data_IF_528088111259
#
_entry.id   IF_528088111259
#
_cell.length_a   1.000
_cell.length_b   1.000
_cell.length_c   1.000
_cell.angle_alpha   90.00
_cell.angle_beta   90.00
_cell.angle_gamma   90.00
#
_symmetry.space_group_name_H-M   'P 1'
#
loop_
_entity.id
_entity.type
_entity.pdbx_description
1 polymer ?
#
# COMPACT_ATOMS: atom_id res chain seq x y z
N UNK A 1 -4.65 -6.26 -10.78
CA UNK A 1 -6.28 -6.78 -10.80
C UNK A 1 -6.84 -6.03 -11.35
N UNK A 2 -7.39 -4.90 -9.94
CA UNK A 2 -8.41 -3.94 -10.97
C UNK A 2 -8.68 -3.45 -12.49
N UNK A 3 -7.60 -2.99 -13.05
CA UNK A 3 -7.76 -2.65 -14.07
C UNK A 3 -7.46 -3.48 -14.95
N UNK A 4 -7.90 -4.67 -15.03
CA UNK A 4 -8.10 -6.11 -16.13
C UNK A 4 -9.28 -6.28 -15.69
N UNK A 5 -9.85 -6.63 -14.10
CA UNK A 5 -11.42 -6.56 -14.07
C UNK A 5 -11.98 -5.18 -14.54
N UNK A 6 -11.74 -4.31 -14.44
CA UNK A 6 -12.89 -3.27 -15.26
C UNK A 6 -12.63 -3.20 -16.16
N UNK A 7 -11.75 -3.72 -17.56
CA UNK A 7 -11.42 -3.84 -19.05
C UNK A 7 -12.88 -5.04 -19.16
N UNK A 8 -12.50 -6.12 -18.39
CA UNK A 8 -13.31 -7.52 -18.58
C UNK A 8 -14.88 -7.59 -18.39
N UNK A 9 -15.27 -5.69 -17.38
CA UNK A 9 -16.49 -5.51 -17.30
C UNK A 9 -17.08 -4.61 -18.36
N UNK A 10 -16.04 -3.91 -19.07
CA UNK A 10 -15.78 -2.99 -19.78
C UNK A 10 -16.52 -3.95 -21.23
N UNK A 11 -15.70 -5.09 -21.85
CA UNK A 11 -16.10 -6.15 -22.24
C UNK A 11 -17.06 -6.83 -22.68
N UNK A 12 -17.59 -6.76 -21.23
CA UNK A 12 -19.20 -7.70 -21.15
C UNK A 12 -20.00 -6.85 -21.37
N UNK A 13 -19.84 -5.15 -20.93
CA UNK A 13 -21.42 -4.47 -20.80
C UNK A 13 -21.33 -3.89 -22.67
N UNK A 14 -20.38 -3.84 -23.41
CA UNK A 14 -20.18 -3.93 -25.09
C UNK A 14 -21.15 -4.66 -25.78
N UNK A 15 -21.46 -6.06 -25.02
CA UNK A 15 -22.01 -7.38 -25.52
C UNK A 15 -21.23 -7.80 -26.63
N UNK A 16 -19.87 -7.85 -26.50
CA UNK A 16 -18.67 -8.07 -27.50
C UNK A 16 -18.07 -9.27 -27.04
N UNK A 17 -18.78 -9.80 -25.83
CA UNK A 17 -17.71 -10.95 -24.85
C UNK A 17 -17.51 -12.20 -25.94
N UNK A 18 -19.18 -12.97 -26.73
CA UNK A 18 -18.90 -13.98 -27.06
C UNK A 18 -18.70 -14.13 -28.56
N UNK A 19 -17.90 -13.00 -29.06
CA UNK A 19 -16.99 -12.85 -30.36
C UNK A 19 -15.59 -12.66 -30.00
N UNK A 20 -15.29 -12.80 -28.75
CA UNK A 20 -13.74 -13.16 -28.41
C UNK A 20 -13.26 -13.92 -29.26
N UNK A 21 -11.91 -14.43 -29.77
CA UNK A 21 -11.40 -15.20 -30.42
C UNK A 21 -9.77 -15.15 -29.77
N UNK A 22 -9.67 -14.13 -29.36
CA UNK A 22 -8.24 -13.87 -28.51
C UNK A 22 -7.84 -13.04 -28.17
N UNK A 23 -6.61 -12.72 -27.17
CA UNK A 23 -6.44 -11.80 -25.84
C UNK A 23 -5.35 -11.75 -26.34
N UNK A 24 -4.92 -10.13 -26.45
CA UNK A 24 -3.32 -9.78 -26.08
C UNK A 24 -3.27 -8.68 -24.96
N UNK A 25 -2.07 -8.74 -23.95
CA UNK A 25 -1.70 -7.80 -22.88
C UNK A 25 -0.47 -7.52 -23.16
N UNK A 26 -0.59 -6.56 -23.06
CA UNK A 26 1.11 -5.87 -23.25
C UNK A 26 1.08 -4.80 -21.65
N UNK A 27 2.68 -5.86 -21.34
CA UNK A 27 3.04 -4.64 -20.18
C UNK A 27 4.34 -3.84 -19.99
N UNK A 28 4.12 -2.14 -19.40
CA UNK A 28 5.38 -1.61 -20.14
C UNK A 28 6.31 -1.62 -19.01
N UNK A 29 7.50 -0.89 -19.16
CA UNK A 29 8.45 -0.28 -18.04
C UNK A 29 8.79 -0.47 -16.57
N UNK A 30 8.44 -0.59 -15.31
CA UNK A 30 8.76 -0.90 -14.32
C UNK A 30 7.66 -1.88 -13.97
N UNK A 31 6.48 -2.33 -14.33
CA UNK A 31 5.42 -3.09 -14.40
C UNK A 31 6.20 -4.42 -15.26
N UNK A 32 6.12 -3.92 -16.25
CA UNK A 32 7.42 -5.52 -17.01
C UNK A 32 8.54 -5.93 -16.41
N UNK A 33 9.30 -5.04 -15.88
CA UNK A 33 10.59 -5.34 -15.52
C UNK A 33 10.36 -6.10 -13.65
N UNK A 34 9.53 -5.93 -13.14
CA UNK A 34 9.32 -6.41 -11.79
C UNK A 34 8.37 -7.01 -11.76
N UNK A 35 7.28 -6.92 -12.97
CA UNK A 35 6.35 -8.12 -12.56
C UNK A 35 6.47 -9.52 -12.26
N UNK A 36 7.03 -10.18 -12.60
CA UNK A 36 7.16 -11.51 -11.82
C UNK A 36 7.47 -11.53 -10.59
N UNK A 37 8.49 -10.77 -9.92
CA UNK A 37 8.73 -10.55 -7.92
C UNK A 37 7.09 -9.93 -7.74
N UNK A 38 6.53 -9.38 -8.18
CA UNK A 38 5.36 -8.58 -8.04
C UNK A 38 3.91 -9.32 -8.24
N UNK A 39 3.58 -10.65 -8.81
CA UNK A 39 2.47 -11.21 -9.01
C UNK A 39 1.69 -10.47 -9.96
N UNK A 40 2.33 -9.66 -10.73
CA UNK A 40 1.52 -8.55 -11.86
C UNK A 40 0.57 -9.71 -12.81
N UNK A 41 1.28 -10.49 -13.11
CA UNK A 41 0.87 -11.58 -14.27
C UNK A 41 -0.62 -12.64 -13.75
N UNK A 42 -0.16 -12.65 -12.62
CA UNK A 42 -1.23 -13.97 -11.98
C UNK A 42 -2.45 -12.45 -12.06
N UNK A 43 -1.99 -11.57 -11.35
CA UNK A 43 -2.90 -10.67 -10.54
C UNK A 43 -3.90 -10.26 -11.69
N UNK A 44 -3.04 -10.00 -13.14
CA UNK A 44 -4.16 -9.65 -14.28
C UNK A 44 -4.75 -10.77 -15.25
N UNK A 45 -4.57 -12.19 -14.97
CA UNK A 45 -5.08 -12.97 -15.06
C UNK A 45 -6.71 -13.72 -14.11
N UNK A 46 -6.64 -13.20 -12.61
CA UNK A 46 -7.64 -13.07 -12.00
C UNK A 46 -8.66 -11.96 -12.49
N UNK A 47 -7.83 -10.87 -12.51
CA UNK A 47 -8.66 -9.67 -13.23
C UNK A 47 -9.83 -10.07 -14.35
N UNK A 48 -8.54 -10.49 -14.99
CA UNK A 48 -9.47 -10.52 -16.31
C UNK A 48 -10.63 -11.97 -16.58
N UNK A 49 -10.48 -12.69 -15.31
CA UNK A 49 -12.00 -13.84 -15.09
C UNK A 49 -12.95 -13.14 -14.23
N UNK A 50 -12.65 -11.77 -13.77
CA UNK A 50 -13.71 -10.94 -13.56
C UNK A 50 -13.58 -10.53 -11.36
N UNK A 51 -12.19 -11.07 -11.32
CA UNK A 51 -11.83 -11.12 -9.39
C UNK A 51 -11.48 -9.39 -9.16
N UNK A 52 -12.10 -8.92 -7.99
CA UNK A 52 -11.95 -7.48 -7.61
C UNK A 52 -10.59 -8.01 -6.16
N UNK A 53 -9.63 -7.15 -6.45
CA UNK A 53 -8.66 -7.16 -5.19
C UNK A 53 -9.44 -6.97 -3.77
N UNK A 54 -10.00 -6.23 -3.51
CA UNK A 54 -10.49 -6.47 -2.29
C UNK A 54 -11.41 -7.69 -1.74
N UNK A 55 -12.17 -7.99 -2.68
CA UNK A 55 -12.66 -9.03 -2.66
C UNK A 55 -12.54 -11.02 -3.03
N UNK A 56 -11.45 -10.95 -3.26
CA UNK A 56 -10.73 -12.33 -3.39
C UNK A 56 -10.14 -12.74 -2.22
N UNK A 57 -10.60 -14.02 -2.28
CA UNK A 57 -9.78 -14.24 -0.78
C UNK A 57 -8.59 -15.33 -1.47
N UNK A 58 -7.64 -15.62 -0.48
CA UNK A 58 -5.93 -16.24 -0.93
C UNK A 58 -6.58 -17.93 -1.24
N UNK A 59 -7.41 -18.16 -0.79
CA UNK A 59 -7.86 -19.64 -1.38
C UNK A 59 -7.91 -19.81 -2.93
N UNK A 60 -8.97 -18.69 -2.78
CA UNK A 60 -9.71 -18.36 -4.22
C UNK A 60 -8.30 -18.57 -5.26
N UNK A 61 -7.42 -17.35 -5.16
CA UNK A 61 -6.22 -17.38 -5.67
C UNK A 61 -5.72 -18.32 -6.21
N UNK A 62 -4.88 -19.23 -5.18
CA UNK A 62 -4.29 -20.52 -5.11
C UNK A 62 -5.47 -21.62 -6.30
N UNK A 63 -6.45 -21.55 -5.69
CA UNK A 63 -7.62 -22.78 -6.63
C UNK A 63 -7.46 -22.05 -8.11
N UNK A 64 -7.51 -20.82 -8.52
CA UNK A 64 -8.28 -20.14 -10.10
C UNK A 64 -6.83 -20.37 -10.69
N UNK A 65 -5.56 -20.17 -9.93
CA UNK A 65 -4.08 -20.03 -10.92
C UNK A 65 -3.69 -21.48 -10.89
N UNK A 66 -3.77 -22.22 -9.84
CA UNK A 66 -3.35 -23.89 -10.48
C UNK A 66 -4.59 -24.51 -11.26
N UNK A 67 -5.71 -23.98 -11.65
CA UNK A 67 -6.72 -24.04 -12.50
C UNK A 67 -6.36 -23.71 -13.92
N UNK A 68 -5.59 -22.56 -14.09
CA UNK A 68 -5.15 -21.76 -15.25
C UNK A 68 -4.15 -23.00 -15.51
N UNK A 69 -3.15 -22.68 -14.83
CA UNK A 69 -1.71 -23.86 -14.83
C UNK A 69 -1.96 -25.17 -15.48
N UNK A 70 -2.74 -25.68 -14.70
CA UNK A 70 -3.26 -27.09 -15.51
C UNK A 70 -4.16 -27.17 -16.73
N UNK A 71 -4.74 -26.52 -17.18
CA UNK A 71 -5.89 -26.33 -18.12
C UNK A 71 -4.94 -25.44 -19.21
N UNK A 72 -4.00 -24.35 -18.90
CA UNK A 72 -3.86 -23.67 -20.13
C UNK A 72 -4.87 -22.55 -20.40
N UNK A 73 -6.17 -22.63 -19.89
CA UNK A 73 -7.32 -21.83 -20.36
C UNK A 73 -7.38 -20.74 -19.11
N UNK A 74 -7.76 -19.74 -19.66
CA UNK A 74 -8.53 -18.46 -18.71
C UNK A 74 -9.68 -18.32 -18.94
N UNK A 75 -10.97 -17.84 -18.09
CA UNK A 75 -11.92 -17.73 -18.21
C UNK A 75 -12.61 -16.32 -18.31
N UNK A 76 -12.47 -15.71 -19.63
CA UNK A 76 -12.71 -14.18 -19.44
C UNK A 76 -13.78 -13.71 -19.04
N UNK A 77 -13.61 -12.51 -18.39
CA UNK A 77 -14.93 -12.27 -17.70
C UNK A 77 -15.83 -13.06 -17.26
N UNK A 78 -15.57 -14.19 -16.48
CA UNK A 78 -16.06 -15.83 -16.21
C UNK A 78 -16.96 -16.44 -16.88
N UNK A 79 -17.17 -16.11 -18.09
CA UNK A 79 -17.76 -16.87 -19.07
C UNK A 79 -17.08 -17.65 -20.36
N UNK A 80 -16.16 -16.62 -21.20
CA UNK A 80 -15.53 -17.08 -22.19
C UNK A 80 -14.18 -17.86 -22.19
N UNK A 81 -13.77 -19.07 -22.60
CA UNK A 81 -12.55 -19.81 -22.18
C UNK A 81 -12.02 -19.53 -23.42
N UNK A 82 -10.35 -18.83 -23.13
CA UNK A 82 -9.45 -18.63 -24.23
C UNK A 82 -8.05 -19.50 -23.85
N UNK A 83 -7.47 -20.31 -24.64
CA UNK A 83 -5.93 -20.54 -24.21
C UNK A 83 -5.15 -19.43 -23.97
N UNK A 84 -5.06 -19.07 -22.77
CA UNK A 84 -4.14 -17.89 -21.88
C UNK A 84 -3.78 -18.26 -21.31
N UNK A 85 -2.29 -17.75 -20.99
CA UNK A 85 -1.34 -18.16 -19.22
C UNK A 85 -0.34 -16.75 -19.03
N UNK A 86 0.59 -17.21 -18.40
CA UNK A 86 1.38 -15.94 -17.80
C UNK A 86 2.38 -15.49 -18.89
N UNK A 87 2.53 -16.98 -19.55
CA UNK A 87 3.90 -17.02 -20.64
C UNK A 87 3.07 -16.15 -21.99
N UNK A 88 2.06 -15.92 -22.02
CA UNK A 88 2.09 -15.04 -23.21
C UNK A 88 1.27 -13.71 -23.14
N UNK A 89 1.53 -13.18 -21.93
CA UNK A 89 1.62 -11.68 -21.79
C UNK A 89 2.88 -11.06 -22.25
N UNK A 90 3.29 -9.83 -23.37
CA UNK A 90 4.08 -9.71 -23.76
C UNK A 90 4.95 -8.35 -22.72
N UNK A 91 6.33 -8.72 -22.44
CA UNK A 91 6.69 -8.00 -21.20
C UNK A 91 7.70 -6.95 -22.20
N UNK A 92 7.24 -5.32 -21.69
CA UNK A 92 8.02 -4.22 -22.55
C UNK A 92 8.90 -3.74 -21.34
N UNK A 93 9.72 -4.10 -20.72
CA UNK A 93 10.57 -3.31 -19.71
C UNK A 93 11.19 -2.00 -20.06
N UNK A 94 11.72 -1.56 -21.33
CA UNK A 94 12.46 -1.10 -21.83
C UNK A 94 11.74 0.59 -22.49
N UNK A 95 9.86 0.20 -22.67
CA UNK A 95 9.31 0.92 -23.04
C UNK A 95 8.45 1.13 -22.21
N UNK A 96 8.80 2.88 -22.35
CA UNK A 96 7.93 3.88 -20.78
C UNK A 96 7.01 4.25 -21.98
N UNK A 97 5.28 4.35 -21.29
CA UNK A 97 4.47 5.20 -21.73
C UNK A 97 4.21 6.28 -21.53
N UNK A 98 3.90 7.73 -22.18
CA UNK A 98 4.09 8.98 -21.90
C UNK A 98 3.58 9.09 -20.22
N UNK A 99 2.33 9.08 -19.51
CA UNK A 99 1.88 8.86 -18.51
C UNK A 99 2.44 8.69 -17.34
N UNK A 100 3.09 7.17 -17.50
CA UNK A 100 3.34 6.17 -16.61
C UNK A 100 3.89 5.25 -16.67
N UNK A 101 5.31 5.02 -15.59
CA UNK A 101 6.05 3.79 -15.70
C UNK A 101 5.14 2.41 -16.07
N UNK A 102 4.21 2.17 -15.08
CA UNK A 102 3.65 1.24 -14.70
C UNK A 102 2.22 1.24 -15.75
N UNK A 103 2.58 1.04 -17.02
CA UNK A 103 1.47 0.84 -18.26
C UNK A 103 1.12 -0.84 -18.38
N UNK A 104 0.05 -1.13 -18.66
CA UNK A 104 -0.19 -2.01 -19.45
C UNK A 104 -1.47 -1.55 -20.26
N UNK A 105 -1.72 -2.27 -21.14
CA UNK A 105 -2.80 -2.56 -22.56
C UNK A 105 -3.22 -3.71 -22.82
N UNK A 106 -5.01 -4.00 -22.99
CA UNK A 106 -5.20 -5.25 -23.17
C UNK A 106 -5.91 -4.75 -24.45
N UNK A 107 -6.01 -5.78 -25.47
CA UNK A 107 -6.36 -6.04 -26.21
C UNK A 107 -7.32 -7.29 -27.15
N UNK A 108 -8.02 -7.12 -27.08
CA UNK A 108 -9.25 -8.52 -27.57
C UNK A 108 -9.57 -8.53 -29.21
N UNK A 109 -9.62 -9.58 -29.74
CA UNK A 109 -9.90 -9.74 -31.11
C UNK A 109 -10.85 -10.98 -31.88
N UNK A 110 -11.51 -10.83 -33.07
CA UNK A 110 -11.92 -11.55 -33.03
C UNK A 110 -11.77 -12.63 -33.83
N UNK A 111 -12.80 -13.60 -34.76
CA UNK A 111 -12.06 -14.60 -35.23
C UNK A 111 -11.28 -14.62 -36.54
N UNK A 112 -11.41 -13.47 -37.03
CA UNK A 112 -10.66 -12.52 -38.30
C UNK A 112 -9.64 -11.35 -38.28
N UNK A 113 -9.44 -11.43 -36.92
CA UNK A 113 -8.54 -10.69 -36.14
C UNK A 113 -8.61 -9.40 -36.18
N UNK A 114 -9.89 -8.92 -36.12
CA UNK A 114 -10.46 -7.26 -35.76
C UNK A 114 -10.90 -6.75 -34.75
N UNK A 115 -9.95 -5.57 -33.84
CA UNK A 115 -10.30 -5.13 -32.60
C UNK A 115 -11.35 -5.34 -32.28
N UNK A 116 -12.06 -6.12 -31.25
CA UNK A 116 -12.98 -5.76 -30.43
C UNK A 116 -12.75 -4.29 -29.64
N UNK A 117 -12.54 -4.78 -28.61
CA UNK A 117 -12.01 -4.21 -27.62
C UNK A 117 -10.76 -3.94 -27.56
N UNK A 118 -9.79 -2.26 -26.73
CA UNK A 118 -8.96 -2.44 -26.57
C UNK A 118 -8.80 -0.89 -25.35
N UNK A 119 -8.15 -1.51 -24.85
CA UNK A 119 -7.60 -0.38 -23.53
C UNK A 119 -6.47 -0.08 -22.69
N UNK A 120 -6.03 1.32 -22.34
CA UNK A 120 -4.51 1.08 -21.61
C UNK A 120 -4.83 1.82 -20.55
N UNK A 121 -4.23 1.23 -19.37
CA UNK A 121 -4.31 1.57 -18.01
C UNK A 121 -3.09 1.81 -17.05
N UNK A 122 -2.88 2.71 -16.42
CA UNK A 122 -1.79 2.68 -15.74
C UNK A 122 -1.99 2.71 -14.05
N UNK A 123 -0.67 2.48 -13.08
CA UNK A 123 -1.03 1.36 -12.02
C UNK A 123 -0.09 2.71 -11.68
N UNK A 124 -1.06 3.56 -10.49
CA UNK A 124 -0.46 4.86 -10.19
C UNK A 124 -0.03 5.00 -8.59
N UNK A 125 0.06 3.44 -8.32
CA UNK A 125 0.50 2.85 -7.07
C UNK A 125 -1.03 3.20 -5.77
N UNK A 126 -0.63 2.66 -4.56
CA UNK A 126 -1.85 2.11 -3.45
C UNK A 126 -2.78 1.66 -4.55
N UNK A 127 -3.19 1.04 -5.18
CA UNK A 127 -4.35 0.08 -5.94
C UNK A 127 -4.94 1.13 -6.82
N UNK A 128 -4.31 2.34 -6.83
CA UNK A 128 -5.15 3.27 -8.18
C UNK A 128 -4.74 2.57 -9.89
N UNK A 129 -6.04 3.01 -10.43
CA UNK A 129 -5.52 3.07 -11.84
C UNK A 129 -6.16 3.77 -12.32
N UNK A 130 -5.56 4.60 -13.53
CA UNK A 130 -5.63 5.51 -14.16
C UNK A 130 -5.77 4.98 -16.21
N UNK A 131 -6.89 5.41 -16.62
CA UNK A 131 -7.13 4.98 -17.92
C UNK A 131 -7.04 5.82 -18.92
N UNK A 132 -5.97 5.64 -20.00
CA UNK A 132 -5.67 6.34 -21.24
C UNK A 132 -6.49 7.09 -21.91
N UNK A 133 -6.79 8.43 -22.33
CA UNK A 133 -7.74 9.26 -22.39
C UNK A 133 -9.04 10.31 -21.62
N UNK A 134 -9.30 9.07 -20.62
CA UNK A 134 -9.60 9.65 -19.22
C UNK A 134 -9.18 10.34 -18.31
N UNK A 135 -7.71 11.26 -18.37
CA UNK A 135 -7.46 11.59 -17.69
C UNK A 135 -7.73 12.74 -16.96
N UNK A 136 -7.99 13.57 -17.48
CA UNK A 136 -8.72 14.85 -17.42
C UNK A 136 -9.97 15.48 -16.98
N UNK A 137 -10.72 14.12 -17.18
CA UNK A 137 -12.10 13.61 -16.78
C UNK A 137 -12.01 13.12 -15.23
N UNK A 138 -10.90 12.38 -14.96
CA UNK A 138 -10.52 11.26 -13.17
C UNK A 138 -10.12 12.77 -12.38
N UNK A 139 -9.45 13.53 -12.97
CA UNK A 139 -8.76 14.68 -12.15
C UNK A 139 -9.51 15.57 -12.43
N UNK A 140 -10.87 16.10 -13.07
CA UNK A 140 -11.72 17.07 -13.08
C UNK A 140 -12.99 16.16 -11.92
N UNK A 141 -13.54 15.31 -12.00
CA UNK A 141 -14.39 14.54 -11.02
C UNK A 141 -14.24 14.70 -9.67
N UNK A 142 -12.34 14.30 -9.59
CA UNK A 142 -12.13 14.19 -8.19
C UNK A 142 -11.54 15.73 -7.88
N UNK A 143 -11.29 16.58 -8.67
CA UNK A 143 -11.32 18.11 -8.79
C UNK A 143 -12.50 18.63 -7.91
N UNK A 144 -14.17 18.26 -8.56
CA UNK A 144 -15.31 18.88 -8.35
C UNK A 144 -15.67 18.13 -7.30
N UNK A 145 -15.79 16.48 -7.09
CA UNK A 145 -16.10 16.08 -6.22
C UNK A 145 -14.90 16.55 -4.49
N UNK A 146 -14.03 17.01 -4.63
CA UNK A 146 -13.15 17.62 -3.45
C UNK A 146 -14.15 19.45 -3.29
N UNK A 147 -14.75 19.50 -4.21
CA UNK A 147 -15.24 21.34 -4.41
C UNK A 147 -16.65 20.75 -3.31
N UNK A 148 -17.32 19.56 -2.95
CA UNK A 148 -18.53 19.41 -2.41
C UNK A 148 -17.76 18.93 -0.90
N UNK A 149 -16.49 18.70 -0.49
CA UNK A 149 -15.96 18.36 0.87
C UNK A 149 -16.65 19.17 2.02
N UNK A 150 -16.81 19.02 3.05
CA UNK A 150 -17.02 20.32 4.18
C UNK A 150 -16.17 20.93 4.25
N UNK A 151 -14.66 20.92 4.63
CA UNK A 151 -13.06 20.83 4.64
C UNK A 151 -12.71 20.72 4.35
N UNK A 152 -12.27 20.59 2.60
CA UNK A 152 -11.09 20.71 2.13
C UNK A 152 -9.52 21.09 2.11
N UNK A 153 -9.06 20.08 1.68
CA UNK A 153 -7.17 20.79 1.72
C UNK A 153 -6.57 19.73 0.99
N UNK A 154 -5.62 20.80 0.46
CA UNK A 154 -4.37 19.78 -0.73
C UNK A 154 -3.05 19.67 0.07
N UNK A 155 -2.83 20.77 1.00
CA UNK A 155 -1.40 21.11 1.52
C UNK A 155 -1.88 21.02 3.66
N UNK A 156 -0.71 20.39 3.67
CA UNK A 156 -0.22 20.39 5.59
C UNK A 156 -1.15 22.17 5.98
N UNK A 157 -0.28 22.97 5.71
CA UNK A 157 -1.12 24.90 5.91
C UNK A 157 -2.64 24.38 5.84
N UNK A 158 -2.65 24.27 4.53
CA UNK A 158 -4.41 24.27 5.05
C UNK A 158 -5.26 23.68 5.90
N UNK A 159 -4.77 22.02 5.96
CA UNK A 159 -5.39 21.42 6.69
C UNK A 159 -4.60 21.92 8.44
N UNK A 160 -3.90 22.18 8.85
CA UNK A 160 -3.94 23.04 9.99
C UNK A 160 -4.73 24.03 10.25
N UNK A 161 -4.52 24.71 8.94
CA UNK A 161 -5.91 26.01 9.13
C UNK A 161 -7.34 25.83 9.29
N UNK A 162 -7.57 24.42 8.72
CA UNK A 162 -8.61 24.13 9.32
C UNK A 162 -8.84 23.57 10.32
N UNK A 163 -8.06 23.19 11.22
CA UNK A 163 -7.91 22.15 12.61
C UNK A 163 -8.34 23.83 13.18
N UNK A 164 -7.41 25.06 13.50
CA UNK A 164 -7.12 26.15 13.77
C UNK A 164 -8.49 26.67 13.96
N UNK A 165 -8.95 26.79 12.88
CA UNK A 165 -10.34 27.78 12.55
C UNK A 165 -11.73 26.68 13.23
N UNK A 166 -11.75 25.44 13.58
CA UNK A 166 -12.89 24.94 13.71
C UNK A 166 -12.39 24.52 14.79
N UNK A 167 -11.05 24.63 15.70
CA UNK A 167 -11.10 23.56 16.88
C UNK A 167 -11.47 21.99 17.07
N UNK A 168 -11.07 21.35 15.94
CA UNK A 168 -10.72 20.51 15.60
C UNK A 168 -9.63 20.01 15.52
N UNK A 169 -8.98 18.27 15.62
CA UNK A 169 -8.02 17.62 15.33
C UNK A 169 -7.98 17.23 13.48
N UNK A 170 -6.78 16.76 13.24
CA UNK A 170 -6.94 16.38 11.89
C UNK A 170 -7.17 14.93 11.88
N UNK A 171 -7.59 14.44 12.69
CA UNK A 171 -8.31 12.65 12.25
C UNK A 171 -9.76 13.17 12.46
N UNK A 172 -10.35 13.82 12.81
CA UNK A 172 -11.73 14.88 13.06
C UNK A 172 -12.05 16.06 11.83
N UNK A 173 -11.16 16.62 11.27
CA UNK A 173 -10.90 17.40 9.89
C UNK A 173 -11.06 16.19 8.86
N UNK A 174 -10.58 14.79 8.57
CA UNK A 174 -10.81 13.66 7.56
C UNK A 174 -12.39 13.05 7.95
N UNK A 175 -12.66 12.75 9.44
CA UNK A 175 -14.14 12.03 10.02
C UNK A 175 -15.18 13.09 9.29
N UNK A 176 -15.06 14.12 9.14
CA UNK A 176 -16.08 15.26 8.39
C UNK A 176 -16.02 15.49 7.55
N UNK A 177 -14.95 15.34 6.35
CA UNK A 177 -14.91 14.60 5.17
C UNK A 177 -15.87 13.31 4.63
N UNK A 178 -15.52 12.64 5.51
CA UNK A 178 -15.70 11.30 5.29
C UNK A 178 -16.72 11.69 4.81
N UNK A 179 -17.53 12.38 5.62
CA UNK A 179 -19.06 12.22 6.20
C UNK A 179 -19.87 12.78 5.24
N UNK A 180 -19.41 13.29 4.44
CA UNK A 180 -20.15 13.99 3.09
C UNK A 180 -20.35 12.84 2.24
N UNK A 181 -20.33 11.84 2.31
CA UNK A 181 -20.32 10.80 1.43
C UNK A 181 -21.36 9.50 2.06
N UNK A 182 -20.86 9.23 3.42
CA UNK A 182 -20.65 8.42 4.16
C UNK A 182 -21.46 8.38 5.87
N UNK A 183 -22.00 7.26 6.12
CA UNK A 183 -22.42 7.59 7.44
C UNK A 183 -21.26 7.55 8.81
N UNK A 184 -21.54 7.80 10.06
CA UNK A 184 -20.59 7.52 11.42
C UNK A 184 -20.37 6.35 11.47
N UNK A 185 -21.37 5.66 11.36
CA UNK A 185 -21.42 4.07 11.14
C UNK A 185 -20.33 3.17 10.41
N UNK A 186 -20.77 3.82 8.96
CA UNK A 186 -20.22 3.28 8.18
C UNK A 186 -18.97 3.44 7.99
N UNK A 187 -17.92 4.64 8.28
CA UNK A 187 -16.89 4.91 8.54
C UNK A 187 -16.04 4.05 9.53
N UNK A 188 -16.80 4.12 10.87
CA UNK A 188 -16.24 3.61 11.67
C UNK A 188 -16.07 2.00 11.79
N UNK A 189 -17.01 1.60 11.44
CA UNK A 189 -17.17 -0.26 10.85
C UNK A 189 -16.40 -0.70 9.93
N UNK A 190 -16.30 0.56 8.51
CA UNK A 190 -14.79 0.38 7.77
C UNK A 190 -13.78 0.61 8.64
N UNK A 191 -13.46 1.12 8.98
CA UNK A 191 -12.14 1.28 9.65
C UNK A 191 -11.43 0.35 10.80
N UNK A 192 -12.21 0.18 11.21
CA UNK A 192 -12.21 -1.44 12.17
C UNK A 192 -12.47 -2.15 11.08
N UNK A 193 -12.73 -2.70 9.94
CA UNK A 193 -13.03 -3.59 9.09
C UNK A 193 -11.79 -3.57 8.95
N UNK A 194 -10.64 -2.78 8.16
CA UNK A 194 -9.66 -2.37 7.34
C UNK A 194 -8.64 -3.13 8.28
N UNK A 195 -9.05 -2.87 9.87
CA UNK A 195 -7.79 -2.91 11.04
C UNK A 195 -8.00 -4.59 11.53
N UNK A 196 -9.44 -5.12 11.18
CA UNK A 196 -9.48 -6.61 10.99
C UNK A 196 -8.26 -7.36 10.39
N UNK A 197 -8.59 -7.10 9.37
CA UNK A 197 -7.33 -7.33 7.83
C UNK A 197 -6.36 -7.34 8.48
N UNK A 198 -5.64 -6.49 8.80
CA UNK A 198 -4.30 -5.99 9.17
C UNK A 198 -4.03 -6.96 10.38
N UNK A 199 -5.06 -7.09 11.01
CA UNK A 199 -4.61 -7.93 12.27
C UNK A 199 -4.68 -9.84 12.26
N UNK A 200 -5.71 -10.10 11.02
CA UNK A 200 -5.73 -11.17 10.42
C UNK A 200 -4.48 -11.44 9.60
N UNK A 201 -4.24 -10.56 8.76
CA UNK A 201 -2.65 -10.87 8.34
C UNK A 201 -1.42 -11.31 9.13
N UNK A 202 -1.25 -10.65 10.09
CA UNK A 202 -0.48 -10.98 11.09
C UNK A 202 0.26 -12.64 11.65
N UNK A 203 -1.42 -12.70 12.20
CA UNK A 203 -1.89 -14.34 12.68
C UNK A 203 -1.84 -15.00 11.68
N UNK A 204 -1.91 -14.92 10.08
CA UNK A 204 -1.59 -15.58 9.15
C UNK A 204 0.02 -16.11 8.92
N UNK A 205 0.62 -15.15 9.08
CA UNK A 205 2.33 -15.23 9.04
C UNK A 205 2.56 -15.86 9.94
N UNK A 206 2.13 -15.68 11.59
CA UNK A 206 2.90 -16.19 12.48
C UNK A 206 2.88 -17.88 12.79
N UNK A 207 1.84 -17.96 12.00
CA UNK A 207 1.41 -19.73 11.65
C UNK A 207 2.40 -20.45 10.47
N UNK A 208 3.11 -19.58 9.31
CA UNK A 208 3.63 -19.69 8.13
C UNK A 208 4.86 -20.25 8.36
N UNK A 209 5.50 -21.18 8.69
CA UNK A 209 7.02 -21.56 8.54
C UNK A 209 7.47 -21.85 6.84
N UNK A 210 8.93 -21.81 7.20
CA UNK A 210 9.68 -21.92 5.39
C UNK A 210 10.52 -20.77 5.08
N UNK A 211 10.14 -20.87 3.22
CA UNK A 211 11.16 -19.97 2.55
C UNK A 211 10.22 -18.87 1.94
N UNK A 212 10.46 -17.86 1.14
CA UNK A 212 9.21 -17.08 0.83
C UNK A 212 9.73 -17.73 -0.56
N UNK A 213 8.55 -17.45 -1.68
CA UNK A 213 8.73 -17.34 -2.71
C UNK A 213 9.62 -16.82 -3.47
N UNK A 214 10.01 -16.99 -4.80
CA UNK A 214 11.00 -16.53 -5.92
C UNK A 214 12.26 -16.54 -5.45
N UNK A 215 12.99 -17.76 -4.94
CA UNK A 215 14.28 -18.60 -5.18
C UNK A 215 15.36 -17.38 -4.44
N UNK A 216 15.17 -16.26 -3.51
CA UNK A 216 16.09 -16.04 -2.39
C UNK A 216 16.34 -16.14 -1.63
N UNK A 217 15.91 -17.28 -1.23
CA UNK A 217 15.79 -18.79 0.08
C UNK A 217 15.94 -17.51 1.48
N UNK A 218 15.03 -16.74 1.19
CA UNK A 218 14.70 -16.01 2.72
C UNK A 218 14.01 -16.88 3.28
N UNK A 219 14.27 -16.86 4.32
CA UNK A 219 13.34 -17.88 5.79
C UNK A 219 12.50 -16.49 6.50
N UNK A 220 11.46 -16.98 6.73
CA UNK A 220 10.30 -16.43 7.46
C UNK A 220 10.99 -16.79 8.84
N UNK A 221 10.94 -15.28 9.24
CA UNK A 221 11.54 -14.97 10.76
C UNK A 221 10.10 -14.79 11.96
N UNK A 222 8.78 -14.63 11.40
CA UNK A 222 7.70 -14.11 12.05
C UNK A 222 7.42 -15.04 13.09
N UNK A 223 7.38 -16.15 12.34
CA UNK A 223 6.78 -17.46 13.15
C UNK A 223 7.77 -17.87 14.82
N UNK A 224 9.28 -17.63 14.61
CA UNK A 224 10.66 -17.89 15.82
C UNK A 224 10.62 -16.71 16.78
N UNK A 225 10.52 -15.38 16.00
CA UNK A 225 10.64 -14.15 16.35
C UNK A 225 9.30 -14.41 17.71
N UNK A 226 7.86 -14.74 17.27
CA UNK A 226 6.78 -14.74 18.22
C UNK A 226 6.94 -16.07 19.21
N UNK A 227 7.46 -17.10 18.81
CA UNK A 227 7.92 -18.37 19.90
C UNK A 227 8.93 -17.64 20.59
N UNK A 228 9.86 -16.71 20.39
CA UNK A 228 11.03 -16.57 21.39
C UNK A 228 10.31 -14.76 22.37
N UNK A 229 9.29 -13.85 21.49
CA UNK A 229 8.73 -13.22 22.33
C UNK A 229 7.78 -13.19 23.43
N UNK A 230 6.75 -14.67 23.19
CA UNK A 230 6.38 -15.26 24.21
C UNK A 230 6.79 -16.24 24.95
N UNK A 231 7.97 -16.73 25.07
CA UNK A 231 8.59 -17.42 26.18
C UNK A 231 8.92 -16.17 26.98
N UNK A 232 9.81 -15.08 26.55
CA UNK A 232 10.18 -14.36 27.97
C UNK A 232 8.79 -13.58 28.78
N UNK A 233 7.43 -14.14 28.02
CA UNK A 233 6.67 -13.41 28.70
C UNK A 233 5.66 -14.77 29.56
N UNK A 234 6.55 -15.58 30.19
CA UNK A 234 6.58 -17.03 31.00
C UNK A 234 5.82 -16.32 32.12
N UNK A 235 4.54 -16.75 32.83
CA UNK A 235 3.85 -16.36 33.46
C UNK A 235 3.19 -15.17 34.02
N UNK A 236 3.13 -14.32 33.07
CA UNK A 236 2.35 -13.32 32.57
C UNK A 236 1.06 -13.55 31.74
N UNK A 237 -0.04 -12.84 31.84
CA UNK A 237 -0.98 -12.65 30.77
C UNK A 237 -0.75 -13.04 29.34
N UNK A 238 -1.52 -13.82 29.02
CA UNK A 238 -1.43 -14.16 27.35
C UNK A 238 -1.73 -12.81 26.58
N UNK A 239 -1.98 -11.87 26.98
CA UNK A 239 -2.37 -10.12 26.09
C UNK A 239 -1.35 -9.56 26.86
N UNK A 240 -0.57 -9.66 28.08
CA UNK A 240 0.62 -8.26 28.64
C UNK A 240 2.08 -8.80 27.56
N UNK A 241 2.19 -7.75 27.39
CA UNK A 241 3.44 -7.33 26.45
C UNK A 241 4.31 -6.31 27.44
N UNK A 242 5.67 -7.22 28.00
CA UNK A 242 6.95 -6.62 28.72
C UNK A 242 7.24 -5.01 27.57
N UNK A 243 6.97 -3.90 28.46
CA UNK A 243 7.47 -2.53 27.55
C UNK A 243 9.10 -2.63 26.81
N UNK A 244 9.68 -3.50 27.99
CA UNK A 244 11.07 -3.63 27.24
C UNK A 244 11.49 -4.42 26.11
N UNK A 245 10.59 -4.87 25.54
CA UNK A 245 10.48 -5.66 24.22
C UNK A 245 9.28 -4.72 22.94
N UNK A 246 9.16 -3.29 23.36
CA UNK A 246 8.37 -3.00 22.62
C UNK A 246 8.72 -3.22 20.89
N UNK A 247 10.01 -2.60 20.79
CA UNK A 247 10.78 -2.22 19.87
C UNK A 247 10.73 -4.06 18.76
N UNK A 248 10.99 -5.05 19.54
CA UNK A 248 10.86 -6.22 18.84
C UNK A 248 9.39 -6.98 18.37
N UNK A 249 8.29 -6.24 19.04
CA UNK A 249 7.38 -6.42 19.15
C UNK A 249 6.70 -5.56 17.26
N UNK A 250 7.02 -4.29 17.09
CA UNK A 250 6.98 -3.83 16.45
C UNK A 250 7.34 -3.83 15.16
N UNK A 251 8.97 -4.68 15.13
CA UNK A 251 9.65 -5.31 14.05
C UNK A 251 9.06 -6.91 13.48
N UNK A 252 8.07 -7.27 14.86
CA UNK A 252 7.63 -8.68 14.37
C UNK A 252 6.62 -8.08 13.42
N UNK A 253 6.10 -7.61 13.74
CA UNK A 253 4.49 -7.45 12.90
C UNK A 253 4.60 -6.51 11.93
N UNK A 254 5.57 -5.59 11.50
CA UNK A 254 6.27 -5.48 10.32
C UNK A 254 6.73 -6.49 9.62
N UNK A 255 7.43 -7.58 9.80
CA UNK A 255 8.17 -8.19 9.49
C UNK A 255 7.21 -9.46 8.77
N UNK A 256 5.61 -9.69 10.11
CA UNK A 256 4.87 -10.58 9.59
C UNK A 256 3.84 -10.28 8.42
N UNK A 257 3.90 -9.02 8.51
CA UNK A 257 2.96 -8.46 7.33
C UNK A 257 3.34 -8.14 6.19
N UNK A 258 4.78 -7.96 6.05
CA UNK A 258 5.56 -7.73 4.55
C UNK A 258 6.24 -9.55 4.45
N UNK A 259 6.21 -10.71 5.03
CA UNK A 259 6.04 -11.66 4.71
C UNK A 259 5.43 -12.44 4.03
N UNK A 260 3.92 -12.30 4.43
CA UNK A 260 2.63 -12.58 3.75
C UNK A 260 2.26 -11.57 2.33
N UNK A 261 2.83 -10.48 2.27
CA UNK A 261 2.93 -9.76 1.00
C UNK A 261 4.01 -10.32 0.61
N UNK A 262 5.22 -10.64 0.54
CA UNK A 262 5.41 -11.40 -0.56
C UNK A 262 5.52 -12.70 -0.49
N UNK A 263 4.57 -13.01 -0.09
CA UNK A 263 3.90 -14.51 -0.24
C UNK A 263 2.39 -14.45 -1.27
N UNK A 264 1.98 -13.53 -1.38
CA UNK A 264 0.76 -13.48 -2.20
C UNK A 264 -0.60 -12.96 -0.99
N UNK A 265 -0.32 -13.59 0.11
CA UNK A 265 -0.92 -13.44 1.58
C UNK A 265 -2.07 -11.66 1.02
N UNK A 266 -3.22 -12.23 1.63
CA UNK A 266 -4.36 -11.24 2.14
C UNK A 266 -3.04 -10.03 2.69
N UNK A 267 -3.28 -8.62 2.63
CA UNK A 267 -2.21 -7.31 3.09
C UNK A 267 -3.17 -5.62 2.74
N UNK A 268 -3.28 -5.05 3.74
CA UNK A 268 -4.41 -3.96 3.23
C UNK A 268 -2.89 -3.02 2.77
N UNK A 269 -3.27 -2.77 1.71
CA UNK A 269 -2.68 -1.85 1.06
C UNK A 269 -2.38 0.29 2.06
N UNK A 270 -1.39 0.20 2.47
CA UNK A 270 -0.91 1.63 3.05
C UNK A 270 -0.30 2.08 3.16
N UNK A 271 0.32 2.98 2.35
CA UNK A 271 -0.40 3.30 1.46
C UNK A 271 -0.02 2.91 0.01
N UNK A 272 1.01 1.60 0.04
CA UNK A 272 1.60 0.36 -1.01
C UNK A 272 1.32 -1.07 -0.31
N UNK A 273 1.73 -1.75 -0.99
CA UNK A 273 1.71 -3.30 -0.61
C UNK A 273 3.51 -3.05 -0.49
N UNK A 274 4.35 -2.83 -0.56
CA UNK A 274 5.62 -2.65 -0.29
C UNK A 274 5.78 -1.61 1.05
N UNK A 275 4.63 -0.88 1.09
CA UNK A 275 4.84 -0.40 3.02
C UNK A 275 4.06 -0.83 3.24
N UNK A 276 3.29 -1.84 3.82
CA UNK A 276 2.14 -2.35 4.37
C UNK A 276 2.21 -2.54 5.46
N UNK A 277 3.49 -3.23 5.91
CA UNK A 277 3.56 -2.92 7.46
C UNK A 277 4.42 -2.31 8.61
N UNK A 278 3.99 -1.36 8.18
CA UNK A 278 4.38 0.16 8.63
C UNK A 278 3.40 0.41 9.77
N UNK A 279 2.55 0.68 8.89
CA UNK A 279 0.63 1.40 9.61
C UNK A 279 0.21 -0.13 10.76
N UNK A 280 0.21 -0.90 10.21
CA UNK A 280 -0.32 -1.64 11.60
C UNK A 280 1.03 -1.83 12.53
N UNK A 281 2.29 -1.98 12.39
CA UNK A 281 2.95 -2.15 13.50
C UNK A 281 3.30 -0.91 14.25
N UNK A 282 2.80 0.53 14.05
CA UNK A 282 2.86 1.01 14.87
C UNK A 282 1.39 1.86 15.45
N UNK A 283 0.75 1.08 14.79
CA UNK A 283 -0.55 1.19 14.93
C UNK A 283 -0.86 0.14 16.26
N UNK A 284 -0.12 -1.04 16.33
CA UNK A 284 -0.05 -2.45 17.26
C UNK A 284 0.82 -1.52 18.72
N UNK A 285 1.83 -0.69 18.34
CA UNK A 285 2.46 0.16 19.74
C UNK A 285 1.33 1.02 19.95
N UNK A 286 0.58 1.54 19.65
CA UNK A 286 -0.12 2.47 19.86
C UNK A 286 -1.27 1.72 20.39
N UNK A 287 -1.66 0.76 20.38
CA UNK A 287 -2.81 -0.39 21.20
C UNK A 287 -2.40 -0.86 22.31
N UNK A 288 -0.68 -1.15 22.35
CA UNK A 288 -0.22 -2.23 23.40
C UNK A 288 1.02 -1.46 24.22
N UNK A 289 1.24 -0.02 23.80
CA UNK A 289 2.13 0.23 24.56
C UNK A 289 2.63 1.78 25.15
N UNK A 290 1.33 2.42 24.21
CA UNK A 290 0.99 3.95 24.73
C UNK A 290 0.26 4.02 25.71
N UNK A 291 0.54 4.84 26.33
CA UNK A 291 0.12 5.10 28.44
C UNK A 291 -1.14 5.13 28.19
N UNK A 292 -1.69 4.05 29.14
CA UNK A 292 -2.99 3.95 29.68
C UNK A 292 -3.72 3.25 29.03
N UNK A 293 -3.67 2.16 28.17
CA UNK A 293 -3.57 1.06 27.16
C UNK A 293 -3.74 -0.24 27.82
N UNK A 294 -3.01 -0.12 28.71
CA UNK A 294 -2.87 -1.18 29.74
C UNK A 294 -3.94 -1.39 30.69
N UNK A 295 -5.01 -0.75 30.71
CA UNK A 295 -6.43 -0.23 31.33
C UNK A 295 -7.76 0.00 30.35
N UNK A 296 -7.20 0.15 29.33
CA UNK A 296 -8.12 0.49 28.32
C UNK A 296 -9.25 -0.42 27.83
N UNK A 297 -10.69 0.00 27.54
CA UNK A 297 -11.48 -1.25 27.37
C UNK A 297 -11.73 -1.40 25.75
N UNK A 298 -12.29 -2.08 25.18
CA UNK A 298 -12.53 -2.79 23.50
C UNK A 298 -13.17 -1.75 23.57
N UNK A 299 -13.81 -0.58 23.59
CA UNK A 299 -14.25 0.51 22.78
C UNK A 299 -13.27 1.49 22.98
N UNK A 300 -12.31 1.61 24.06
CA UNK A 300 -10.90 2.97 24.01
C UNK A 300 -10.36 2.33 22.82
N UNK A 301 -10.14 1.15 22.56
CA UNK A 301 -9.31 0.67 21.58
C UNK A 301 -9.58 0.83 20.22
N UNK A 302 -11.26 0.74 19.89
CA UNK A 302 -11.57 0.87 18.46
C UNK A 302 -11.40 2.09 18.63
N UNK A 303 -11.87 3.17 19.46
CA UNK A 303 -11.63 4.80 19.53
C UNK A 303 -10.17 5.13 18.58
N UNK A 304 -9.35 4.21 19.16
CA UNK A 304 -7.28 4.53 19.00
C UNK A 304 -7.48 3.85 17.49
N UNK A 305 -7.76 3.44 17.30
CA UNK A 305 -8.09 2.48 15.56
C UNK A 305 -8.61 3.55 14.50
N UNK A 306 -10.07 3.89 15.13
CA UNK A 306 -10.66 4.70 14.14
C UNK A 306 -9.71 5.87 14.12
N UNK A 307 -9.75 6.92 15.27
CA UNK A 307 -8.82 8.28 15.12
C UNK A 307 -7.28 7.96 14.53
N UNK A 308 -6.30 6.56 14.74
CA UNK A 308 -5.20 6.78 14.51
C UNK A 308 -5.60 6.61 12.55
N UNK A 309 -6.39 5.97 12.14
CA UNK A 309 -6.73 5.30 10.56
C UNK A 309 -7.07 7.13 9.53
N UNK A 310 -8.00 7.56 10.37
CA UNK A 310 -7.85 9.23 10.04
C UNK A 310 -7.29 9.74 10.23
N UNK A 311 -6.61 10.02 11.05
CA UNK A 311 -4.87 10.56 10.56
C UNK A 311 -4.28 10.42 9.49
N UNK A 312 -4.10 9.19 9.70
CA UNK A 312 -2.95 8.38 8.73
C UNK A 312 -3.66 8.72 7.52
N UNK A 313 -4.65 8.44 7.30
CA UNK A 313 -5.65 8.58 5.77
C UNK A 313 -5.42 10.20 5.18
N UNK A 314 -5.74 11.16 6.67
CA UNK A 314 -5.50 12.63 6.03
C UNK A 314 -4.53 13.37 5.60
N UNK A 315 -2.63 12.40 6.20
CA UNK A 315 -1.37 12.62 5.91
C UNK A 315 -1.03 11.79 4.47
N UNK A 316 -1.78 11.18 4.24
CA UNK A 316 -1.57 9.94 3.10
C UNK A 316 -2.13 10.87 1.88
N UNK A 317 -3.24 11.83 2.30
CA UNK A 317 -3.94 12.42 1.05
C UNK A 317 -3.11 13.61 0.44
N UNK A 318 -1.81 14.00 1.26
CA UNK A 318 -1.41 15.27 0.89
C UNK A 318 -0.06 14.29 -0.13
N UNK A 319 0.33 13.48 0.15
CA UNK A 319 1.37 12.80 -0.57
C UNK A 319 0.95 12.83 -1.98
N UNK A 320 -0.43 11.76 -1.67
CA UNK A 320 -0.66 11.66 -3.34
C UNK A 320 -0.92 12.87 -4.36
N UNK A 321 -1.99 13.48 -3.82
CA UNK A 321 -2.01 15.01 -4.39
C UNK A 321 -0.88 16.00 -4.60
N UNK A 322 0.35 15.89 -4.09
CA UNK A 322 1.50 17.11 -3.91
C UNK A 322 2.35 16.19 -4.69
N UNK A 323 2.75 14.89 -4.73
CA UNK A 323 4.04 14.33 -4.73
C UNK A 323 3.60 13.09 -5.40
N UNK A 324 3.96 11.36 -4.79
CA UNK A 324 3.08 10.88 -5.59
C UNK A 324 3.89 9.43 -4.30
N UNK A 325 2.73 8.45 -4.35
CA UNK A 325 3.49 7.18 -3.15
C UNK A 325 3.62 5.89 -3.94
N UNK A 326 3.61 6.34 -5.63
CA UNK A 326 4.69 5.02 -5.93
C UNK A 326 6.31 4.81 -6.15
N UNK A 327 6.40 3.57 -5.56
CA UNK A 327 7.88 3.72 -5.74
C UNK A 327 8.58 3.75 -7.34
N UNK A 328 8.01 3.26 -8.17
CA UNK A 328 8.30 3.54 -9.57
C UNK A 328 8.53 4.94 -10.29
N UNK A 329 8.06 5.53 -9.21
CA UNK A 329 7.74 7.10 -9.77
C UNK A 329 9.39 7.75 -8.84
N UNK A 330 8.83 8.00 -7.33
CA UNK A 330 9.63 8.63 -6.56
C UNK A 330 10.86 7.51 -5.67
N UNK A 331 10.69 6.30 -5.64
CA UNK A 331 11.58 5.35 -5.26
C UNK A 331 10.77 5.09 -3.93
N UNK A 332 11.55 4.21 -2.44
CA UNK A 332 10.91 4.08 -1.74
C UNK A 332 10.43 5.23 -0.81
N UNK A 333 11.17 6.28 -1.05
CA UNK A 333 11.08 7.16 0.15
C UNK A 333 9.10 7.86 -0.46
N UNK A 334 8.81 7.30 -1.55
CA UNK A 334 7.15 7.35 -1.49
C UNK A 334 6.38 6.24 -1.13
N UNK A 335 6.87 5.46 -0.93
CA UNK A 335 6.45 3.97 -0.55
C UNK A 335 6.45 4.30 1.06
N UNK A 336 7.81 3.50 1.38
CA UNK A 336 8.09 3.48 2.99
C UNK A 336 8.17 4.94 3.51
N UNK A 337 8.68 6.12 3.31
CA UNK A 337 8.50 7.23 3.86
C UNK A 337 7.12 7.67 4.31
N UNK A 338 6.28 7.44 2.74
CA UNK A 338 4.87 8.02 3.00
C UNK A 338 4.16 7.36 3.92
N UNK A 339 4.10 5.83 4.32
CA UNK A 339 3.51 5.06 5.16
C UNK A 339 4.40 5.54 6.50
N UNK A 340 5.44 5.53 7.13
CA UNK A 340 6.72 6.29 8.55
C UNK A 340 5.38 7.35 8.83
N UNK A 341 5.77 8.30 7.62
CA UNK A 341 5.07 9.81 8.14
C UNK A 341 3.76 9.89 8.32
N UNK A 342 2.90 9.20 8.01
CA UNK A 342 1.26 8.58 8.02
C UNK A 342 1.08 7.81 9.37
N UNK A 343 2.27 6.89 9.78
CA UNK A 343 2.32 6.36 11.23
C UNK A 343 2.29 6.93 11.73
N UNK A 344 3.25 7.89 11.74
CA UNK A 344 4.07 8.98 12.82
C UNK A 344 2.82 9.84 13.40
N UNK A 345 2.15 10.39 12.31
CA UNK A 345 1.10 11.27 12.61
C UNK A 345 0.11 10.77 13.42
N UNK A 346 -0.58 9.32 13.21
CA UNK A 346 -1.82 8.39 13.69
C UNK A 346 -0.99 8.25 14.86
N UNK A 347 -0.01 8.01 15.27
CA UNK A 347 0.60 7.53 16.86
C UNK A 347 0.52 8.96 17.69
N UNK A 348 1.15 10.41 17.05
CA UNK A 348 0.98 11.47 17.51
C UNK A 348 -0.37 11.90 17.75
N UNK A 349 -1.44 11.78 17.37
CA UNK A 349 -2.70 12.38 17.08
C UNK A 349 -3.57 11.42 18.41
N UNK A 350 -3.40 9.87 18.64
CA UNK A 350 -4.33 9.35 19.59
C UNK A 350 -2.95 9.30 20.98
N UNK A 351 -2.15 9.65 20.88
CA UNK A 351 -1.04 10.61 22.38
C UNK A 351 -1.53 11.38 22.59
N UNK A 352 -2.32 12.12 22.04
CA UNK A 352 -3.45 13.30 22.25
C UNK A 352 -2.43 14.58 21.71
N UNK A 353 -1.58 14.64 20.94
CA UNK A 353 -0.35 15.72 20.36
C UNK A 353 -1.81 16.77 19.83
N UNK A 354 -1.35 18.36 19.96
CA UNK A 354 -1.72 18.77 19.20
C UNK A 354 -1.75 18.89 17.33
N UNK A 355 -2.12 19.47 16.74
CA UNK A 355 -2.05 19.35 15.14
C UNK A 355 -0.89 20.16 14.66
N UNK A 356 -0.56 20.78 15.49
CA UNK A 356 0.57 21.34 15.17
C UNK A 356 1.99 19.95 15.24
N UNK A 357 2.00 19.30 16.56
CA UNK A 357 2.63 18.04 16.66
C UNK A 357 2.50 16.97 16.12
N UNK A 358 1.03 16.53 15.91
CA UNK A 358 0.84 15.91 14.62
C UNK A 358 1.57 15.40 13.39
N UNK A 359 1.72 17.25 12.93
CA UNK A 359 2.11 17.61 11.39
C UNK A 359 3.71 17.49 11.86
N UNK A 360 4.44 18.12 12.68
CA UNK A 360 5.67 18.39 12.87
C UNK A 360 5.84 16.33 12.87
N UNK A 361 5.43 15.52 13.72
CA UNK A 361 5.34 13.91 13.90
C UNK A 361 5.60 13.25 12.60
N UNK A 362 4.61 13.83 11.66
CA UNK A 362 4.54 13.42 9.99
C UNK A 362 6.05 13.98 9.18
N UNK A 363 6.52 15.28 9.44
CA UNK A 363 7.33 15.79 8.55
C UNK A 363 8.47 15.09 9.00
N UNK A 364 8.85 15.24 10.60
CA UNK A 364 10.55 14.09 10.51
C UNK A 364 9.99 13.06 9.95
N UNK A 365 9.24 12.50 10.30
CA UNK A 365 9.18 10.53 9.95
C UNK A 365 9.66 10.49 8.16
N UNK A 366 8.90 11.53 7.20
CA UNK A 366 9.24 11.61 6.20
C UNK A 366 10.93 12.20 5.90
N UNK A 367 11.14 13.14 6.41
CA UNK A 367 12.68 14.04 6.36
C UNK A 367 13.39 12.78 6.33
N UNK A 368 13.58 12.09 7.07
CA UNK A 368 14.65 11.32 8.08
C UNK A 368 14.66 9.88 6.69
N UNK A 369 13.41 9.74 5.56
CA UNK A 369 13.35 8.35 4.63
C UNK A 369 13.15 9.01 3.55
N UNK A 370 13.54 10.26 3.23
CA UNK A 370 14.12 11.23 1.99
C UNK A 370 15.54 10.20 1.37
N UNK A 371 15.46 9.87 -0.12
CA UNK A 371 16.11 9.62 -0.67
C UNK A 371 16.15 7.94 -0.86
N UNK A 372 15.29 7.61 -0.21
CA UNK A 372 15.33 5.96 -0.23
C UNK A 372 14.87 5.54 -1.67
N UNK A 373 15.53 4.64 -2.12
CA UNK A 373 15.90 3.99 -3.60
C UNK A 373 14.51 3.03 -3.66
N UNK A 374 14.33 2.51 -4.81
CA UNK A 374 13.74 1.16 -4.90
C UNK A 374 14.72 0.10 -5.82
N UNK A 375 15.39 -0.30 -5.40
CA UNK A 375 16.13 -1.18 -5.62
C UNK A 375 16.22 -3.12 -4.95
N UNK A 376 14.87 -3.73 -4.92
CA UNK A 376 14.68 -4.84 -4.42
C UNK A 376 15.54 -5.94 -5.44
N UNK A 377 15.96 -7.13 -4.27
CA UNK A 377 17.16 -7.88 -4.92
C UNK A 377 15.80 -9.15 -5.39
N UNK A 378 16.59 -9.47 -6.93
CA UNK A 378 15.46 -10.03 -7.97
C UNK A 378 14.16 -9.53 -8.13
N UNK A 379 13.76 -8.07 -7.88
CA UNK A 379 12.55 -7.56 -7.93
C UNK A 379 11.71 -7.84 -6.80
N UNK A 380 12.18 -8.74 -6.50
CA UNK A 380 11.51 -9.38 -5.16
C UNK A 380 11.30 -8.22 -3.93
N UNK A 381 9.93 -7.96 -3.49
CA UNK A 381 9.51 -7.49 -2.40
C UNK A 381 9.95 -8.37 -0.99
N UNK A 382 11.08 -8.67 -0.87
CA UNK A 382 11.49 -9.04 0.46
C UNK A 382 12.92 -8.12 0.63
N UNK A 383 14.01 -8.48 0.24
CA UNK A 383 15.30 -7.57 0.61
C UNK A 383 15.57 -6.13 -0.52
N UNK A 384 15.29 -5.10 0.12
CA UNK A 384 15.48 -4.87 1.53
C UNK A 384 14.54 -4.45 2.23
N UNK A 385 13.11 -4.85 1.17
CA UNK A 385 11.53 -4.43 1.57
C UNK A 385 11.30 -4.77 3.46
N UNK A 386 11.40 -6.07 3.53
CA UNK A 386 11.19 -6.33 4.75
C UNK A 386 11.54 -6.20 6.12
N UNK A 387 12.79 -5.23 6.08
CA UNK A 387 13.70 -4.51 6.62
C UNK A 387 13.20 -3.11 6.88
N UNK A 388 13.23 -2.76 5.47
CA UNK A 388 12.70 -0.86 5.87
C UNK A 388 11.49 -0.89 6.48
N UNK A 389 10.86 -1.82 6.48
CA UNK A 389 9.42 -1.32 7.03
C UNK A 389 9.14 -1.69 8.51
N UNK A 390 10.70 -2.53 8.95
CA UNK A 390 10.77 -2.61 10.50
C UNK A 390 10.96 -1.22 10.96
N UNK A 391 12.22 -0.99 10.67
CA UNK A 391 13.03 -0.04 10.25
C UNK A 391 12.22 1.47 10.58
N UNK A 392 11.31 1.71 9.27
CA UNK A 392 10.64 2.96 9.30
C UNK A 392 9.68 2.95 10.21
N UNK A 393 8.63 1.48 10.67
CA UNK A 393 7.60 1.85 12.25
C UNK A 393 8.55 2.03 13.40
N UNK A 394 10.05 1.96 13.45
CA UNK A 394 10.65 2.30 14.46
C UNK A 394 11.04 3.90 14.30
N UNK A 395 11.70 4.07 13.43
CA UNK A 395 11.34 5.80 12.97
C UNK A 395 10.41 6.65 13.14
N UNK A 396 9.06 6.08 12.82
CA UNK A 396 7.40 6.76 13.21
C UNK A 396 7.17 6.99 14.25
N UNK A 397 7.37 5.84 15.03
CA UNK A 397 7.44 6.16 16.49
C UNK A 397 8.02 6.99 17.13
N UNK A 398 10.00 7.00 16.75
CA UNK A 398 10.36 8.03 17.00
C UNK A 398 10.21 9.11 17.58
N UNK A 399 9.50 9.56 16.16
CA UNK A 399 9.48 11.04 15.06
C UNK A 399 8.17 11.28 16.01
N UNK A 400 6.78 10.53 16.12
CA UNK A 400 6.11 10.79 17.23
C UNK A 400 6.79 11.50 18.69
N UNK A 401 7.12 10.44 19.18
CA UNK A 401 7.77 11.15 20.27
C UNK A 401 8.52 12.29 20.47
N UNK A 402 9.08 12.28 19.72
CA UNK A 402 10.23 13.68 19.36
C UNK A 402 9.17 15.39 19.52
N UNK A 403 8.67 15.10 18.43
CA UNK A 403 7.46 16.14 18.07
C UNK A 403 6.20 16.20 19.32
N UNK A 404 5.95 15.18 19.76
CA UNK A 404 5.16 15.06 21.14
C UNK A 404 6.21 15.81 22.32
N UNK A 405 7.13 16.03 22.47
CA UNK A 405 8.24 16.51 23.56
C UNK A 405 8.78 17.78 23.14
N UNK A 406 7.99 18.43 21.85
CA UNK A 406 8.34 19.62 21.75
C UNK A 406 7.01 20.52 21.72
N UNK A 407 6.84 21.72 21.48
CA UNK A 407 5.85 22.60 21.50
C UNK A 407 5.05 22.64 20.02
N UNK A 408 5.39 22.04 19.18
CA UNK A 408 4.92 21.87 17.36
C UNK A 408 5.39 22.78 17.14
N UNK A 409 6.30 23.79 17.63
CA UNK A 409 7.15 24.63 16.62
C UNK A 409 8.21 24.05 16.17
N UNK A 410 8.54 24.32 14.85
CA UNK A 410 9.18 23.46 13.75
C UNK A 410 10.10 24.29 12.63
N UNK A 411 10.88 24.44 11.86
CA UNK A 411 11.48 24.97 10.67
C UNK A 411 11.22 24.77 9.49
N UNK A 412 11.08 23.02 9.00
CA UNK A 412 10.92 22.35 7.96
C UNK A 412 9.35 22.45 8.50
N UNK A 413 8.33 22.69 7.22
CA UNK A 413 7.19 21.83 7.32
C UNK A 413 6.74 20.53 6.51
N UNK A 414 5.54 20.14 6.34
CA UNK A 414 5.53 19.03 6.33
C UNK A 414 5.37 19.01 4.43
N UNK A 415 5.12 20.29 4.21
CA UNK A 415 4.71 20.65 2.37
C UNK A 415 6.02 21.01 2.02
N UNK A 416 6.97 21.85 2.76
CA UNK A 416 8.73 21.56 2.27
C UNK A 416 9.53 20.56 1.82
N UNK A 417 9.00 19.55 2.92
CA UNK A 417 9.35 17.70 2.97
C UNK A 417 8.62 16.97 1.37
N UNK A 418 7.42 17.01 1.45
CA UNK A 418 6.84 16.86 0.31
C UNK A 418 7.31 17.21 -1.05
N UNK A 419 7.27 18.38 -1.00
CA UNK A 419 8.25 19.20 -2.40
C UNK A 419 9.39 18.62 -2.72
N UNK A 420 10.28 18.30 -1.54
CA UNK A 420 11.45 17.32 -1.37
C UNK A 420 11.69 16.82 -1.97
N UNK A 421 10.87 15.37 -1.23
CA UNK A 421 10.49 13.91 -1.95
C UNK A 421 10.24 13.86 -3.16
N UNK A 422 9.25 15.10 -3.60
CA UNK A 422 9.38 14.90 -5.36
C UNK A 422 10.32 15.51 -6.27
N UNK A 423 10.46 16.15 -5.58
CA UNK A 423 11.79 16.17 -6.41
C UNK A 423 13.09 15.75 -6.54
N UNK A 424 13.38 15.01 -5.22
CA UNK A 424 14.30 14.01 -4.88
C UNK A 424 14.16 13.13 -5.81
N UNK A 425 12.59 12.23 -6.27
CA UNK A 425 11.97 11.61 -6.41
C UNK A 425 12.34 11.78 -8.17
N UNK A 426 12.34 13.01 -8.49
CA UNK A 426 12.74 13.45 -10.01
C UNK A 426 13.63 13.24 -10.26
N UNK A 427 14.92 13.52 -9.73
CA UNK A 427 16.45 13.70 -9.88
C UNK A 427 16.85 12.08 -9.13
N UNK A 428 16.23 11.49 -9.10
CA UNK A 428 16.20 9.95 -8.85
C UNK A 428 16.26 9.09 -10.71
N UNK A 429 17.65 8.66 -10.37
CA UNK A 429 18.28 7.48 -11.83
C UNK A 429 17.08 6.42 -11.50
N UNK A 430 16.49 6.20 -12.62
CA UNK A 430 15.66 5.44 -13.10
C UNK A 430 15.73 4.09 -13.08
N UNK A 431 17.40 3.60 -12.95
CA UNK A 431 17.78 2.61 -12.03
C UNK A 431 17.41 2.37 -10.77
N UNK A 432 16.99 3.32 -9.87
CA UNK A 432 16.78 3.30 -8.58
C UNK A 432 15.57 3.28 -8.23
N UNK A 433 14.71 3.30 -9.40
CA UNK A 433 13.03 3.50 -9.42
C UNK A 433 12.45 2.40 -9.58
N UNK A 434 12.43 1.03 -8.78
CA UNK A 434 11.48 -0.17 -9.04
C UNK A 434 12.02 -0.82 -10.00
N UNK A 435 13.04 -0.73 -11.10
CA UNK A 435 13.21 -1.23 -12.19
C UNK A 435 14.67 -2.88 -12.02
N UNK A 436 15.41 -3.05 -10.63
CA UNK A 436 16.52 -3.58 -10.84
C UNK A 436 17.23 -4.19 -11.14
N UNK A 437 17.35 -2.63 -12.10
CA UNK A 437 18.79 -2.05 -12.66
C UNK A 437 19.72 -1.25 -11.74
N UNK A 438 19.94 -1.58 -10.57
CA UNK A 438 20.56 -0.65 -9.64
C UNK A 438 20.46 -1.36 -8.33
N UNK A 439 21.41 -0.14 -7.84
CA UNK A 439 22.09 -0.90 -5.90
C UNK A 439 21.67 -2.27 -5.47
N UNK A 440 20.98 -2.32 -4.81
CA UNK A 440 21.05 -3.83 -4.19
C UNK A 440 20.72 -4.55 -5.03
N UNK A 441 19.88 -4.72 -6.13
CA UNK A 441 19.50 -5.54 -7.25
C UNK A 441 20.60 -6.45 -8.02
N UNK A 442 21.75 -5.53 -8.27
CA UNK A 442 22.98 -5.53 -9.39
C UNK A 442 24.12 -6.07 -8.54
N UNK A 443 24.21 -5.47 -6.98
CA UNK A 443 25.33 -5.63 -6.34
C UNK A 443 25.35 -7.04 -5.39
N UNK A 444 24.72 -7.39 -5.24
CA UNK A 444 24.56 -9.20 -4.81
C UNK A 444 24.24 -10.00 -5.60
N UNK A 445 25.21 -10.58 -5.41
CA UNK A 445 25.28 -11.53 -6.68
C UNK A 445 24.21 -13.11 -5.78
N UNK A 446 23.34 -13.37 -6.93
CA UNK A 446 22.20 -14.35 -6.45
C UNK A 446 23.27 -15.85 -7.17
N UNK A 447 23.45 -16.42 -5.66
CA UNK A 447 24.40 -18.04 -6.55
C UNK A 447 22.76 -18.80 -6.16
#
# INVERSE_FOLDING_TARGET
MRAAAVFAEELKASGDLDRVASLRVDLYGSLAATGHGHGTMTAILLGLEGFHPELILPEEVEERLAAIAETGKLQLAGSVQLPYGVQDMILRPLTILPRHTNGMTFTVSDADGEVLHRATFFSVGGGFIVREGEEDAALKELDESKKELPLPFRTAAELLGRCQSKGLSIGEIMFVNERASRTEEEIRDGLLHIYSVMEGCVEVSLKREGLLPGGLKVRRRAPDWHKRLMKENIGQDPDYRDPKYWQEWVNLIALAVNEENASGGRVVTAPTNGAAGIIPAVLYYALHFAPGMDKATQQDRDDVVVKFLLTAGAIGVLYKEQASISGAEVGCQGEVGSASSMAAAGLAEVMGGTPQQVENAAEIAMEHNLGLTCDPIGGLVQIPCIERNAIAAAKAINAAKMALWGDGSHRVSLDEVIVTMRETGRDMSSKYKETAMGGLAVNVVEC
#
